data_IF_311614147153
#
_entry.id   IF_311614147153
#
_cell.length_a   1.000
_cell.length_b   1.000
_cell.length_c   1.000
_cell.angle_alpha   90.00
_cell.angle_beta   90.00
_cell.angle_gamma   90.00
#
_symmetry.space_group_name_H-M   'P 1'
#
loop_
_entity.id
_entity.type
_entity.pdbx_description
1 polymer ?
#
# COMPACT_ATOMS: atom_id res chain seq x y z
N UNK A 1 -91.70 9.75 8.35
CA UNK A 1 -92.34 8.91 9.16
C UNK A 1 -91.65 8.03 10.15
N UNK A 2 -91.76 8.35 11.56
CA UNK A 2 -91.83 7.88 12.71
C UNK A 2 -90.33 6.50 12.66
N UNK A 3 -89.31 6.92 13.41
CA UNK A 3 -88.44 6.35 13.96
C UNK A 3 -89.06 5.22 15.29
N UNK A 4 -89.05 4.25 16.27
CA UNK A 4 -87.05 4.00 16.45
C UNK A 4 -86.65 2.50 15.72
N UNK A 5 -85.63 1.76 16.32
CA UNK A 5 -85.06 1.75 17.36
C UNK A 5 -83.62 0.96 17.57
N UNK A 6 -82.56 1.30 18.22
CA UNK A 6 -82.05 1.31 19.71
C UNK A 6 -81.67 0.10 19.36
N UNK A 7 -80.79 -1.26 20.04
CA UNK A 7 -79.50 -0.13 21.10
C UNK A 7 -77.96 -0.97 20.36
N UNK A 8 -76.71 -0.75 21.21
CA UNK A 8 -75.95 -0.28 22.24
C UNK A 8 -74.86 -0.42 21.66
N UNK A 9 -73.72 0.57 21.35
CA UNK A 9 -72.86 1.71 22.06
C UNK A 9 -72.38 0.51 23.27
N UNK A 10 -71.00 0.41 23.97
CA UNK A 10 -70.12 1.40 24.35
C UNK A 10 -68.60 0.08 23.96
N UNK A 11 -67.12 1.45 23.96
CA UNK A 11 -66.86 2.66 23.77
C UNK A 11 -65.66 2.66 23.22
N UNK A 12 -64.99 3.97 23.10
CA UNK A 12 -63.79 4.84 22.87
C UNK A 12 -62.54 4.03 23.35
N UNK A 13 -61.23 4.40 23.16
CA UNK A 13 -60.77 5.53 23.12
C UNK A 13 -59.73 5.65 21.85
N UNK A 14 -59.64 7.01 21.48
CA UNK A 14 -58.23 7.97 20.52
C UNK A 14 -57.35 6.98 19.88
N UNK A 15 -56.80 7.52 18.77
CA UNK A 15 -56.97 8.80 18.08
C UNK A 15 -56.08 9.19 16.81
N UNK A 16 -56.52 9.65 15.99
CA UNK A 16 -57.43 10.43 15.32
C UNK A 16 -56.85 11.40 14.03
N UNK A 17 -56.98 11.66 12.58
CA UNK A 17 -57.13 11.84 11.57
C UNK A 17 -55.19 12.26 11.32
N UNK A 18 -54.92 12.52 10.30
CA UNK A 18 -55.62 12.80 8.74
C UNK A 18 -54.92 12.06 7.44
N UNK A 19 -56.05 11.46 6.49
CA UNK A 19 -56.42 12.09 5.75
C UNK A 19 -55.46 12.93 4.74
N UNK A 20 -55.07 13.08 3.14
CA UNK A 20 -55.80 12.07 2.08
C UNK A 20 -55.10 12.55 0.73
N UNK A 21 -55.33 11.80 0.21
CA UNK A 21 -55.19 11.25 -1.16
C UNK A 21 -53.95 12.02 -2.00
N UNK A 22 -53.85 11.18 -3.23
CA UNK A 22 -53.02 12.15 -4.34
C UNK A 22 -51.18 11.27 -4.52
N UNK A 23 -50.78 11.34 -5.36
CA UNK A 23 -49.42 11.06 -5.92
C UNK A 23 -48.25 12.07 -5.72
N UNK A 24 -46.93 11.03 -5.22
CA UNK A 24 -45.55 11.42 -5.94
C UNK A 24 -44.82 10.17 -5.86
N UNK A 25 -44.06 10.22 -6.69
CA UNK A 25 -42.99 9.18 -7.50
C UNK A 25 -42.06 9.14 -6.43
N UNK A 26 -41.95 8.26 -5.56
CA UNK A 26 -41.22 7.27 -4.93
C UNK A 26 -39.83 7.29 -5.24
N UNK A 27 -38.77 8.00 -5.28
CA UNK A 27 -37.93 7.64 -6.16
C UNK A 27 -37.00 6.35 -5.06
N UNK A 28 -37.03 5.25 -5.72
CA UNK A 28 -36.09 3.83 -5.54
C UNK A 28 -34.88 4.61 -5.02
N UNK A 29 -34.09 4.44 -4.13
CA UNK A 29 -33.24 4.93 -3.21
C UNK A 29 -32.19 4.01 -3.71
N UNK A 30 -30.98 5.23 -5.10
CA UNK A 30 -30.01 4.25 -5.00
C UNK A 30 -28.98 4.43 -3.52
N UNK A 31 -28.42 3.41 -2.42
CA UNK A 31 -28.15 3.46 -1.81
C UNK A 31 -26.34 3.29 -2.27
N UNK A 32 -26.09 4.44 -2.12
CA UNK A 32 -24.44 4.38 -2.78
C UNK A 32 -23.76 3.86 -2.17
N UNK A 33 -23.66 2.35 -2.22
CA UNK A 33 -22.30 1.29 -2.07
C UNK A 33 -21.58 2.11 -1.64
N UNK A 34 -20.87 2.33 0.09
CA UNK A 34 -19.65 3.34 0.03
C UNK A 34 -18.83 2.01 0.02
N UNK A 35 -17.71 2.13 -0.95
CA UNK A 35 -16.44 1.64 -1.33
C UNK A 35 -15.60 2.08 -0.43
N UNK A 36 -15.05 1.68 1.02
CA UNK A 36 -13.80 2.41 1.73
C UNK A 36 -12.97 1.68 1.37
N UNK A 37 -12.63 0.64 1.05
CA UNK A 37 -11.43 -0.27 1.11
C UNK A 37 -11.54 -1.55 -0.08
N UNK A 38 -10.35 -1.93 -0.43
CA UNK A 38 -10.71 -3.23 -1.49
C UNK A 38 -11.29 -4.39 -1.06
N UNK A 39 -11.51 -4.79 0.21
CA UNK A 39 -12.49 -6.02 0.45
C UNK A 39 -13.92 -5.69 0.49
N UNK A 40 -14.26 -4.37 0.28
CA UNK A 40 -15.90 -4.01 -0.44
C UNK A 40 -16.03 -4.19 -1.48
N UNK A 41 -14.79 -4.09 -2.54
CA UNK A 41 -14.77 -3.83 -3.66
C UNK A 41 -14.99 -5.26 -3.89
N UNK A 42 -14.50 -6.11 -3.16
CA UNK A 42 -14.30 -7.89 -3.99
C UNK A 42 -15.22 -8.58 -3.13
N UNK A 43 -16.18 -8.51 -1.96
CA UNK A 43 -17.36 -8.55 -1.42
C UNK A 43 -18.18 -8.62 -2.51
N UNK A 44 -18.57 -7.50 -3.22
CA UNK A 44 -19.31 -7.69 -4.29
C UNK A 44 -19.29 -8.77 -5.65
N UNK A 45 -18.60 -9.29 -5.36
CA UNK A 45 -18.56 -10.49 -6.37
C UNK A 45 -18.95 -11.62 -5.74
N UNK A 46 -19.55 -12.71 -6.74
CA UNK A 46 -20.39 -13.72 -6.37
C UNK A 46 -19.11 -14.82 -6.72
N UNK A 47 -18.34 -15.30 -7.30
CA UNK A 47 -17.75 -15.87 -7.91
C UNK A 47 -16.09 -15.69 -6.87
N UNK A 48 -15.42 -16.81 -6.68
CA UNK A 48 -14.25 -16.98 -5.82
C UNK A 48 -12.88 -16.45 -6.37
N UNK A 49 -12.93 -16.27 -8.14
CA UNK A 49 -11.84 -15.65 -8.57
C UNK A 49 -12.40 -14.60 -8.49
N UNK A 50 -13.11 -13.84 -8.71
CA UNK A 50 -13.25 -12.44 -8.53
C UNK A 50 -12.78 -11.39 -7.41
N UNK A 51 -13.04 -12.53 -6.22
CA UNK A 51 -12.71 -12.32 -5.08
C UNK A 51 -11.45 -12.34 -4.28
N UNK A 52 -10.98 -12.91 -5.45
CA UNK A 52 -9.15 -13.29 -5.37
C UNK A 52 -8.42 -12.15 -5.90
N UNK A 53 -7.52 -11.41 -5.05
CA UNK A 53 -6.27 -10.63 -5.78
C UNK A 53 -5.25 -11.50 -6.47
N UNK A 54 -4.92 -11.14 -7.25
CA UNK A 54 -3.13 -11.76 -7.91
C UNK A 54 -2.72 -10.73 -7.41
N UNK A 55 -1.43 -10.85 -6.87
CA UNK A 55 -0.35 -9.75 -6.32
C UNK A 55 1.26 -10.22 -7.21
N UNK A 56 1.63 -9.47 -7.88
CA UNK A 56 2.87 -9.90 -8.54
C UNK A 56 3.67 -8.58 -8.01
N UNK A 57 5.05 -8.75 -8.06
CA UNK A 57 6.55 -7.86 -8.41
C UNK A 57 6.10 -7.38 -8.92
N UNK A 58 5.81 -5.97 -8.68
CA UNK A 58 5.96 -4.54 -10.14
C UNK A 58 6.98 -4.07 -9.96
N UNK A 59 7.25 -3.40 -8.61
CA UNK A 59 8.96 -2.42 -8.23
C UNK A 59 9.37 -2.81 -7.33
N UNK A 60 10.79 -3.10 -7.61
CA UNK A 60 11.84 -2.56 -6.33
C UNK A 60 12.36 -0.90 -6.28
N UNK A 61 12.08 -0.87 -5.02
CA UNK A 61 13.16 0.42 -5.02
C UNK A 61 14.32 0.14 -4.19
N UNK A 62 15.72 -0.19 -4.63
CA UNK A 62 16.82 -0.44 -3.99
C UNK A 62 17.27 0.97 -3.60
N UNK A 63 17.54 1.37 -2.50
CA UNK A 63 18.25 2.32 -1.92
C UNK A 63 19.33 1.93 -1.29
N UNK A 64 20.70 2.09 -1.68
CA UNK A 64 22.28 1.59 -1.54
C UNK A 64 23.22 2.83 -0.73
N UNK A 65 23.37 2.48 0.54
CA UNK A 65 24.21 3.51 1.52
C UNK A 65 25.16 2.68 1.60
N UNK A 66 26.39 3.68 1.73
CA UNK A 66 27.71 3.24 2.27
C UNK A 66 28.79 4.30 3.29
N UNK A 67 29.11 4.25 3.91
CA UNK A 67 29.43 4.89 4.97
C UNK A 67 30.21 4.75 6.38
N UNK A 68 30.24 5.36 7.37
CA UNK A 68 30.45 5.92 8.69
C UNK A 68 29.39 4.94 9.52
N UNK A 69 28.78 4.58 10.51
CA UNK A 69 27.61 4.99 11.04
C UNK A 69 26.79 6.35 11.46
N UNK A 70 28.60 6.81 12.22
CA UNK A 70 28.60 8.03 12.70
C UNK A 70 28.04 9.20 11.87
N UNK A 71 28.53 9.01 10.75
CA UNK A 71 28.48 10.15 9.55
C UNK A 71 27.24 9.53 8.15
N UNK A 72 25.90 8.51 8.97
CA UNK A 72 25.16 8.08 7.73
C UNK A 72 24.09 9.76 7.92
N UNK A 73 24.15 10.68 8.67
CA UNK A 73 23.13 11.90 8.44
C UNK A 73 24.00 13.01 7.36
N UNK A 74 24.87 12.22 6.89
CA UNK A 74 25.64 13.49 5.69
C UNK A 74 25.93 12.47 4.34
N UNK A 75 25.86 11.33 4.58
CA UNK A 75 26.06 10.38 3.34
C UNK A 75 24.83 10.37 2.00
N UNK A 76 25.81 10.05 0.99
CA UNK A 76 24.96 10.20 -0.48
C UNK A 76 24.46 8.39 -0.33
N UNK A 77 22.90 8.53 -0.57
CA UNK A 77 22.08 7.33 -0.69
C UNK A 77 21.99 7.44 -2.09
N UNK A 78 22.38 5.89 -2.94
CA UNK A 78 21.80 5.85 -4.43
C UNK A 78 20.50 5.32 -3.89
N UNK A 79 19.70 5.77 -5.38
CA UNK A 79 18.27 4.92 -5.23
C UNK A 79 18.24 4.67 -6.66
N UNK A 80 18.09 3.09 -6.95
CA UNK A 80 17.49 2.60 -7.90
C UNK A 80 15.96 1.97 -8.23
N UNK A 81 15.40 2.08 -9.50
CA UNK A 81 14.32 1.06 -9.82
C UNK A 81 14.33 0.34 -10.81
N UNK A 82 13.68 -0.93 -10.07
CA UNK A 82 13.97 -2.24 -10.75
C UNK A 82 12.28 -2.63 -11.18
N UNK A 83 12.01 -3.25 -12.31
CA UNK A 83 11.22 -3.82 -12.66
C UNK A 83 11.17 -5.58 -13.04
N UNK A 84 12.74 -5.80 -12.96
CA UNK A 84 12.60 -7.14 -13.09
C UNK A 84 13.61 -7.52 -11.96
N UNK A 85 12.77 -8.52 -11.11
CA UNK A 85 14.32 -9.06 -9.71
C UNK A 85 15.86 -8.99 -10.72
N UNK A 86 15.76 -10.08 -11.58
CA UNK A 86 17.28 -10.06 -12.52
C UNK A 86 18.04 -8.65 -12.63
N UNK A 87 17.19 -7.80 -12.58
CA UNK A 87 18.17 -6.75 -12.52
C UNK A 87 18.65 -5.86 -10.99
N UNK A 88 17.99 -6.58 -9.66
CA UNK A 88 18.58 -6.31 -8.51
C UNK A 88 20.07 -7.72 -8.19
N UNK A 89 21.02 -6.80 -7.89
CA UNK A 89 22.07 -7.53 -7.00
C UNK A 89 22.16 -7.64 -5.70
N UNK A 90 22.42 -8.87 -5.11
CA UNK A 90 22.64 -8.66 -3.98
C UNK A 90 24.25 -8.00 -3.46
N UNK A 91 24.36 -7.34 -2.07
CA UNK A 91 25.44 -6.25 -1.81
C UNK A 91 26.57 -7.35 -1.41
N UNK A 92 26.38 -8.92 -1.64
CA UNK A 92 27.53 -9.51 -1.56
C UNK A 92 26.92 -10.89 -2.29
N UNK A 93 27.78 -12.12 -3.19
CA UNK A 93 27.22 -13.04 -3.79
C UNK A 93 27.40 -14.24 -2.76
N UNK A 94 26.27 -14.93 -3.14
CA UNK A 94 26.01 -16.10 -1.98
C UNK A 94 24.87 -15.43 -0.12
N UNK A 95 24.70 -14.45 -0.28
CA UNK A 95 24.11 -13.68 0.43
C UNK A 95 22.50 -14.20 0.88
N UNK A 96 22.20 -14.82 1.84
CA UNK A 96 20.90 -14.89 2.14
C UNK A 96 19.79 -13.99 1.55
N UNK A 97 19.22 -13.73 0.39
CA UNK A 97 18.86 -13.01 -0.40
C UNK A 97 17.18 -13.94 -0.27
N UNK A 98 16.13 -13.44 -0.10
CA UNK A 98 14.87 -13.95 -0.39
C UNK A 98 13.58 -12.78 -0.22
N UNK A 99 13.13 -12.65 -1.46
CA UNK A 99 12.33 -11.50 -1.83
C UNK A 99 10.83 -12.26 -2.22
N UNK A 100 9.98 -11.99 -2.16
CA UNK A 100 8.43 -12.39 -2.57
C UNK A 100 8.47 -11.41 -3.81
N UNK A 101 7.91 -12.82 -4.70
CA UNK A 101 7.55 -12.25 -6.14
C UNK A 101 5.86 -12.47 -6.56
N UNK A 102 5.30 -13.18 -5.80
CA UNK A 102 3.77 -13.33 -6.37
C UNK A 102 2.94 -13.57 -4.75
N UNK A 103 1.44 -13.71 -4.68
CA UNK A 103 0.74 -13.75 -3.18
C UNK A 103 -0.47 -13.91 -4.04
N UNK A 104 -1.59 -14.78 -3.82
CA UNK A 104 -2.93 -14.63 -3.88
C UNK A 104 -3.41 -14.60 -2.89
N UNK A 105 -4.95 -13.39 -2.57
CA UNK A 105 -5.41 -12.90 -1.37
C UNK A 105 -6.81 -12.67 -1.57
N UNK A 106 -7.42 -13.10 -0.36
CA UNK A 106 -8.94 -12.81 -0.43
C UNK A 106 -9.01 -11.99 1.13
N UNK A 107 -10.33 -11.17 0.98
CA UNK A 107 -10.49 -10.92 2.57
C UNK A 107 -11.73 -12.13 3.72
N UNK A 108 -11.44 -13.38 3.22
CA UNK A 108 -11.50 -13.99 4.03
C UNK A 108 -9.98 -15.11 3.98
N UNK A 109 -9.84 -15.30 5.34
CA UNK A 109 -8.48 -16.68 5.92
C UNK A 109 -9.12 -17.88 4.51
N UNK A 110 -7.86 -17.35 3.47
CA UNK A 110 -8.23 -18.59 2.22
C UNK A 110 -6.87 -19.35 1.88
N UNK A 111 -6.27 -20.54 1.80
CA UNK A 111 -5.31 -21.41 1.34
C UNK A 111 -4.78 -20.72 -0.40
N UNK A 112 -3.84 -20.35 -0.60
CA UNK A 112 -3.62 -19.45 -1.70
C UNK A 112 -1.73 -19.68 -1.54
N UNK A 113 -1.47 -19.81 -2.79
CA UNK A 113 -0.36 -19.90 -3.32
C UNK A 113 0.57 -18.65 -2.91
N UNK A 114 1.84 -18.70 -2.86
CA UNK A 114 2.76 -17.72 -2.67
C UNK A 114 4.42 -18.47 -3.01
N UNK A 115 4.48 -17.12 -3.80
CA UNK A 115 5.86 -17.19 -4.92
C UNK A 115 6.32 -16.80 -3.73
N UNK A 116 7.99 -16.91 -3.81
CA UNK A 116 9.20 -16.27 -3.40
C UNK A 116 10.48 -16.34 -4.10
N UNK A 117 11.94 -15.82 -4.72
CA UNK A 117 12.64 -15.73 -5.17
C UNK A 117 13.93 -15.40 -4.44
N UNK A 118 15.01 -17.05 -4.28
CA UNK A 118 16.08 -17.15 -3.79
C UNK A 118 17.33 -16.70 -4.13
N UNK A 119 18.23 -16.04 -4.05
CA UNK A 119 19.62 -15.51 -4.81
C UNK A 119 20.47 -16.91 -4.49
N UNK A 120 20.29 -17.79 -5.22
CA UNK A 120 21.45 -18.67 -5.56
C UNK A 120 22.26 -18.93 -6.53
N UNK A 121 23.95 -19.22 -6.51
CA UNK A 121 24.48 -19.75 -7.86
C UNK A 121 24.54 -18.27 -8.67
N UNK A 122 24.21 -17.19 -8.47
CA UNK A 122 24.57 -16.24 -9.13
C UNK A 122 22.98 -15.77 -9.77
N UNK A 123 22.26 -16.24 -9.97
CA UNK A 123 20.70 -16.44 -10.02
C UNK A 123 19.86 -15.98 -9.30
N UNK A 124 18.72 -15.52 -9.42
CA UNK A 124 17.53 -15.94 -9.07
C UNK A 124 16.99 -17.00 -9.26
N UNK A 125 15.96 -17.89 -8.19
CA UNK A 125 15.16 -18.74 -8.45
C UNK A 125 14.08 -18.35 -7.66
N UNK A 126 13.11 -18.68 -8.53
CA UNK A 126 11.59 -18.57 -7.74
C UNK A 126 11.57 -20.34 -7.09
N UNK A 127 10.71 -20.26 -5.97
CA UNK A 127 10.61 -21.37 -5.46
C UNK A 127 8.63 -20.95 -5.05
N UNK A 128 7.76 -21.94 -4.90
CA UNK A 128 6.66 -21.84 -4.38
C UNK A 128 5.80 -22.56 -3.40
N UNK A 129 4.90 -22.03 -2.34
CA UNK A 129 4.12 -23.50 -1.41
C UNK A 129 2.37 -22.66 -1.14
N UNK A 130 1.83 -23.58 -0.31
CA UNK A 130 0.33 -22.74 -0.01
C UNK A 130 0.32 -22.06 1.22
N UNK A 131 0.40 -20.97 0.82
CA UNK A 131 -0.04 -20.44 2.57
C UNK A 131 -1.62 -19.66 2.54
N UNK A 132 -1.85 -20.22 3.96
CA UNK A 132 -2.94 -19.41 3.98
C UNK A 132 -2.74 -17.59 3.94
N UNK A 133 -3.73 -16.91 3.66
CA UNK A 133 -3.63 -15.51 3.60
C UNK A 133 -4.65 -14.57 3.76
N UNK A 134 -4.76 -13.69 4.28
CA UNK A 134 -5.73 -12.51 4.36
C UNK A 134 -5.43 -11.07 3.94
N UNK A 135 -6.67 -10.43 3.02
CA UNK A 135 -6.65 -8.99 3.30
C UNK A 135 -7.37 -8.35 4.35
N UNK A 136 -7.03 -7.50 4.65
CA UNK A 136 -7.98 -6.40 5.70
C UNK A 136 -7.85 -5.02 5.40
N UNK A 137 -9.33 -4.24 5.89
CA UNK A 137 -9.28 -2.82 5.44
C UNK A 137 -8.59 -2.31 7.20
N UNK A 138 -8.17 -1.34 6.89
CA UNK A 138 -7.01 -1.00 8.34
C UNK A 138 -8.63 -0.06 9.29
N UNK A 139 -9.89 0.33 8.75
CA UNK A 139 -10.36 0.44 9.30
C UNK A 139 -11.26 -0.49 10.08
N UNK A 140 -11.02 -1.32 10.04
CA UNK A 140 -11.76 -3.20 10.82
C UNK A 140 -10.71 -3.50 11.35
N UNK A 141 -9.44 -3.59 11.67
CA UNK A 141 -8.28 -3.93 12.40
C UNK A 141 -7.13 -3.07 12.48
N UNK A 142 -6.50 -2.56 13.80
CA UNK A 142 -5.92 -1.47 13.97
C UNK A 142 -4.19 -2.58 14.38
N UNK A 143 -3.01 -2.29 13.22
CA UNK A 143 -1.43 -2.71 13.29
C UNK A 143 -1.34 -2.06 14.95
N UNK A 144 -1.30 -2.37 15.97
CA UNK A 144 -0.77 -2.29 17.14
C UNK A 144 0.06 -0.76 17.44
N UNK A 145 1.33 -0.82 17.88
CA UNK A 145 2.11 0.07 17.53
C UNK A 145 2.51 0.93 16.46
N UNK A 146 2.25 0.31 15.34
CA UNK A 146 2.34 0.97 13.87
C UNK A 146 1.54 2.07 13.40
N UNK A 147 2.02 3.33 13.13
CA UNK A 147 1.38 4.24 12.47
C UNK A 147 0.28 4.22 11.04
N UNK A 148 -0.34 3.77 11.29
CA UNK A 148 -1.83 3.29 10.80
C UNK A 148 -2.31 4.19 9.96
N UNK A 149 -1.85 5.34 9.84
CA UNK A 149 -2.42 6.24 9.43
C UNK A 149 -2.70 6.83 7.79
N UNK A 150 -1.44 6.25 7.23
CA UNK A 150 -1.21 6.61 5.86
C UNK A 150 -1.49 5.07 5.26
N UNK A 151 -1.79 3.80 6.22
CA UNK A 151 -2.13 2.54 5.27
C UNK A 151 -3.45 2.08 5.25
N UNK A 152 -3.77 2.12 4.28
CA UNK A 152 -5.42 1.36 3.65
C UNK A 152 -5.83 0.49 3.94
N UNK A 153 -4.82 -0.28 3.33
CA UNK A 153 -5.41 -2.10 3.29
C UNK A 153 -3.95 -3.02 3.90
N UNK A 154 -4.08 -4.04 4.60
CA UNK A 154 -3.10 -4.88 4.76
C UNK A 154 -3.05 -6.21 4.11
N UNK A 155 -2.18 -7.01 4.45
CA UNK A 155 -1.92 -8.53 3.94
C UNK A 155 -1.31 -8.87 4.79
N UNK A 156 -1.92 -9.99 5.44
CA UNK A 156 -1.35 -11.17 6.21
C UNK A 156 -0.98 -12.81 5.03
N UNK A 157 -0.01 -13.22 5.53
CA UNK A 157 0.45 -14.26 5.23
C UNK A 157 1.09 -15.47 5.73
N UNK A 158 0.97 -16.75 6.17
CA UNK A 158 0.87 -17.83 7.17
C UNK A 158 0.99 -18.85 6.69
N UNK A 159 2.25 -19.88 6.56
CA UNK A 159 2.38 -20.89 6.06
C UNK A 159 2.01 -21.87 7.24
N UNK A 160 2.01 -21.43 8.44
CA UNK A 160 1.16 -22.13 9.52
C UNK A 160 -0.56 -21.98 9.78
N UNK A 161 -0.95 -22.36 11.04
CA UNK A 161 -2.33 -22.28 11.35
C UNK A 161 -2.90 -20.55 11.23
N UNK A 162 -3.68 -20.36 11.15
CA UNK A 162 -3.96 -18.99 10.93
C UNK A 162 -3.81 -18.24 12.43
N UNK A 163 -3.28 -17.52 13.17
CA UNK A 163 -3.45 -17.07 14.79
C UNK A 163 -4.53 -16.44 15.33
N UNK A 164 -4.94 -16.98 16.37
CA UNK A 164 -6.17 -17.09 17.12
C UNK A 164 -7.08 -15.45 17.28
N UNK A 165 -5.25 -14.75 17.42
CA UNK A 165 -5.78 -13.53 17.80
C UNK A 165 -5.59 -12.25 16.91
N UNK A 166 -5.32 -12.81 15.49
CA UNK A 166 -4.61 -12.07 14.39
C UNK A 166 -3.45 -11.52 14.58
N UNK A 167 -2.18 -12.15 15.66
CA UNK A 167 -0.81 -11.70 15.62
C UNK A 167 -0.02 -12.30 14.77
N UNK A 168 1.24 -11.43 13.95
CA UNK A 168 1.47 -12.06 12.94
C UNK A 168 3.20 -11.05 13.15
N UNK A 169 3.89 -12.12 12.50
CA UNK A 169 5.56 -11.67 12.48
C UNK A 169 6.04 -10.65 11.40
N UNK A 170 6.34 -9.54 11.40
CA UNK A 170 7.15 -8.50 10.26
C UNK A 170 7.37 -8.59 9.16
N UNK A 171 7.13 -10.08 8.56
CA UNK A 171 7.65 -10.97 7.87
C UNK A 171 6.66 -11.70 7.13
N UNK A 172 5.31 -11.96 7.93
CA UNK A 172 4.34 -12.13 7.20
C UNK A 172 3.52 -11.38 7.01
N UNK A 173 3.72 -10.13 6.67
CA UNK A 173 2.93 -9.05 6.50
C UNK A 173 3.12 -8.37 5.62
N UNK A 174 2.20 -7.28 4.83
CA UNK A 174 2.50 -6.26 3.96
C UNK A 174 1.68 -5.52 3.92
N UNK A 175 1.89 -3.64 3.80
CA UNK A 175 1.19 -2.78 4.03
C UNK A 175 1.16 -2.04 2.53
N UNK A 176 -0.55 -1.80 2.37
CA UNK A 176 -0.84 -0.74 1.15
C UNK A 176 -1.33 0.45 1.65
N UNK A 177 -0.19 1.54 1.26
CA UNK A 177 -0.45 3.04 1.33
C UNK A 177 -1.56 4.18 0.46
N UNK A 178 -2.15 2.68 -0.28
CA UNK A 178 -3.05 2.95 -1.26
C UNK A 178 -4.48 2.16 -1.43
N UNK A 179 -5.58 3.01 -1.95
CA UNK A 179 -6.60 1.73 -2.18
C UNK A 179 -5.84 1.02 -2.64
N UNK A 180 -5.58 1.16 -4.14
CA UNK A 180 -5.63 0.33 -5.24
C UNK A 180 -4.12 -1.44 -5.18
N UNK A 181 -4.47 -1.22 -3.56
CA UNK A 181 -3.65 -2.67 -3.23
C UNK A 181 -2.34 -2.73 -3.92
N UNK A 182 -1.34 -1.62 -3.57
CA UNK A 182 0.09 -1.82 -3.53
C UNK A 182 0.62 -2.62 -2.03
N UNK A 183 0.80 -3.82 -2.02
CA UNK A 183 1.30 -4.37 -1.05
C UNK A 183 2.86 -4.55 -1.27
N UNK A 184 3.23 -3.76 0.09
CA UNK A 184 4.46 -3.42 0.09
C UNK A 184 5.20 -4.08 1.45
N UNK A 185 6.63 -4.48 1.44
CA UNK A 185 7.60 -4.42 2.63
C UNK A 185 8.89 -4.09 2.44
N UNK A 186 9.57 -3.83 3.20
CA UNK A 186 10.94 -3.39 3.56
C UNK A 186 11.92 -4.72 3.87
N UNK A 187 12.45 -5.30 3.27
CA UNK A 187 13.46 -6.10 3.40
C UNK A 187 15.08 -4.98 3.25
N UNK A 188 16.15 -5.65 4.17
CA UNK A 188 17.50 -4.59 4.17
C UNK A 188 18.31 -5.69 4.82
N UNK A 189 19.90 -5.80 4.48
CA UNK A 189 20.85 -6.28 4.24
C UNK A 189 22.14 -5.10 4.27
N UNK A 190 22.71 -5.61 5.66
CA UNK A 190 24.29 -5.13 5.80
C UNK A 190 25.13 -5.55 5.49
N UNK A 191 26.50 -5.07 5.33
CA UNK A 191 27.95 -5.62 4.82
C UNK A 191 29.01 -4.89 5.44
N UNK A 192 29.72 -5.72 6.23
CA UNK A 192 31.26 -5.03 7.27
C UNK A 192 32.12 -5.53 6.80
N UNK A 193 33.31 -5.13 6.79
CA UNK A 193 34.67 -5.98 7.04
C UNK A 193 35.15 -6.11 8.13
N UNK A 194 35.83 -7.12 9.18
CA UNK A 194 36.40 -7.44 9.74
C UNK A 194 37.88 -7.86 9.97
N UNK A 195 38.57 -7.20 10.10
CA UNK A 195 40.15 -7.37 9.82
C UNK A 195 40.95 -8.08 11.09
N UNK A 196 41.40 -9.38 11.18
CA UNK A 196 42.13 -9.74 12.49
C UNK A 196 43.24 -9.75 11.86
N UNK A 197 44.47 -9.25 12.47
CA UNK A 197 45.66 -9.09 12.56
C UNK A 197 46.64 -9.89 13.78
N UNK A 198 47.43 -10.98 13.25
CA UNK A 198 47.83 -11.74 14.18
C UNK A 198 49.60 -12.07 14.09
N UNK A 199 50.27 -11.40 14.86
CA UNK A 199 51.43 -11.37 14.71
C UNK A 199 52.03 -12.93 15.89
N UNK A 200 52.66 -13.65 15.00
CA UNK A 200 53.36 -15.11 15.92
C UNK A 200 54.83 -14.68 15.24
N UNK A 201 55.85 -14.71 16.46
CA UNK A 201 57.18 -14.07 16.21
C UNK A 201 57.33 -12.95 15.44
N UNK A 202 58.02 -12.81 14.02
CA UNK A 202 58.51 -12.28 12.94
C UNK A 202 57.09 -12.28 12.06
N UNK A 203 56.10 -13.26 12.35
CA UNK A 203 55.33 -13.19 11.27
C UNK A 203 53.88 -12.88 11.62
N UNK A 204 53.20 -11.89 10.59
CA UNK A 204 52.23 -11.48 10.78
C UNK A 204 51.15 -11.99 9.34
N UNK A 205 49.92 -12.28 10.01
CA UNK A 205 49.22 -13.09 9.71
C UNK A 205 47.82 -12.21 9.11
N UNK A 206 47.29 -11.56 8.11
CA UNK A 206 46.17 -10.96 8.20
C UNK A 206 44.76 -11.60 7.50
N UNK A 207 44.07 -11.72 8.38
CA UNK A 207 42.93 -12.98 7.83
C UNK A 207 41.18 -11.57 7.96
N UNK A 208 41.39 -11.33 6.49
CA UNK A 208 39.65 -10.26 6.31
C UNK A 208 38.96 -11.34 6.02
N UNK A 209 37.80 -10.87 7.16
CA UNK A 209 36.49 -11.41 7.56
C UNK A 209 35.12 -10.29 6.74
N UNK A 210 34.08 -11.32 6.32
CA UNK A 210 32.60 -10.32 6.76
C UNK A 210 31.77 -10.63 7.39
N UNK A 211 30.94 -9.79 8.05
CA UNK A 211 29.76 -9.98 8.58
C UNK A 211 28.54 -9.48 7.72
N UNK A 212 27.94 -10.04 7.57
CA UNK A 212 26.10 -9.50 7.19
C UNK A 212 24.85 -9.96 8.05
N UNK A 213 24.42 -8.88 8.08
CA UNK A 213 23.18 -8.87 8.83
C UNK A 213 21.72 -8.69 7.87
N UNK A 214 20.97 -9.49 8.02
CA UNK A 214 19.33 -9.44 7.41
C UNK A 214 18.05 -8.80 8.06
N UNK A 215 17.30 -8.10 7.54
CA UNK A 215 16.12 -8.19 8.52
C UNK A 215 15.25 -7.51 7.54
N UNK A 216 13.35 -7.93 8.32
CA UNK A 216 12.62 -7.43 6.97
C UNK A 216 11.52 -6.46 8.40
N UNK A 217 10.95 -5.52 8.19
CA UNK A 217 10.05 -4.67 8.64
C UNK A 217 9.13 -3.73 7.39
N UNK A 218 8.02 -3.60 8.62
CA UNK A 218 6.98 -2.84 7.63
C UNK A 218 7.24 -1.06 7.16
N UNK A 219 8.33 -0.75 7.74
CA UNK A 219 9.25 0.81 7.24
C UNK A 219 10.49 0.73 7.21
N UNK A 220 11.33 1.61 6.63
CA UNK A 220 12.50 1.81 5.95
C UNK A 220 13.50 2.03 7.62
N UNK A 221 12.88 2.97 8.50
CA UNK A 221 13.78 2.97 9.74
C UNK A 221 14.50 1.87 11.26
N UNK A 222 12.84 1.08 11.25
CA UNK A 222 12.56 -0.63 11.64
C UNK A 222 13.89 -1.28 11.01
N UNK A 223 13.69 -1.22 9.77
CA UNK A 223 14.86 -2.01 8.70
C UNK A 223 15.59 -1.42 8.63
N UNK A 224 16.40 -0.25 8.86
CA UNK A 224 17.80 0.00 8.98
C UNK A 224 18.55 -0.14 10.60
N UNK A 225 17.81 0.30 11.16
CA UNK A 225 18.23 0.07 13.27
C UNK A 225 18.58 -1.44 13.19
N UNK A 226 17.52 -2.47 12.56
CA UNK A 226 18.00 -3.80 12.75
C UNK A 226 19.45 -4.40 11.88
N UNK A 227 19.15 -3.75 10.74
CA UNK A 227 20.31 -4.09 10.05
C UNK A 227 21.84 -3.26 10.38
N UNK A 228 22.17 -2.43 11.10
CA UNK A 228 22.95 -1.84 11.72
C UNK A 228 23.20 -1.55 13.31
N UNK A 229 22.51 -2.40 13.93
CA UNK A 229 22.14 -2.18 15.51
C UNK A 229 23.69 -2.93 16.11
N UNK A 230 24.19 -3.80 15.55
CA UNK A 230 25.08 -4.96 16.55
C UNK A 230 26.70 -4.48 15.32
N UNK A 231 26.73 -3.57 14.59
CA UNK A 231 27.49 -3.09 13.76
C UNK A 231 28.83 -2.03 15.05
N UNK A 232 30.11 -2.84 15.05
CA UNK A 232 31.46 -2.34 15.97
C UNK A 232 31.03 -0.61 15.42
N UNK A 233 31.33 0.10 15.80
CA UNK A 233 31.82 1.56 15.30
C UNK A 233 33.13 1.93 15.44
N UNK A 234 33.29 2.97 13.89
CA UNK A 234 34.64 2.90 13.12
C UNK A 234 35.12 1.75 12.07
N UNK A 235 33.83 1.24 11.88
CA UNK A 235 33.45 0.15 10.63
C UNK A 235 33.09 1.30 9.45
N UNK A 236 33.39 1.04 8.09
CA UNK A 236 33.05 1.27 7.37
C UNK A 236 31.43 0.34 6.54
N UNK A 237 30.69 0.54 6.71
CA UNK A 237 29.50 -0.41 6.27
C UNK A 237 28.83 0.35 5.10
N UNK A 238 28.35 -1.18 4.64
CA UNK A 238 27.40 -0.92 3.40
C UNK A 238 25.93 -1.34 3.58
N UNK A 239 24.95 -0.72 3.36
CA UNK A 239 23.38 -1.16 3.26
C UNK A 239 22.98 -0.55 1.95
N UNK A 240 21.95 -2.06 1.18
CA UNK A 240 21.22 -2.12 0.97
C UNK A 240 19.52 -2.44 1.42
N UNK A 241 19.05 -1.52 0.88
CA UNK A 241 17.48 -1.76 1.10
C UNK A 241 16.45 -1.76 0.13
N UNK A 242 15.53 -2.34 0.20
CA UNK A 242 14.73 -3.02 -0.90
C UNK A 242 13.29 -2.87 -0.48
N UNK A 243 12.45 -1.91 -0.30
CA UNK A 243 11.21 -1.56 -0.87
C UNK A 243 10.97 -2.56 -1.82
N UNK A 244 9.87 -3.80 -1.36
CA UNK A 244 9.36 -4.71 -2.57
C UNK A 244 7.69 -3.94 -2.73
N UNK A 245 7.40 -3.99 -3.64
CA UNK A 245 6.05 -3.59 -4.18
C UNK A 245 5.32 -5.04 -4.70
N UNK A 246 4.38 -5.53 -4.18
CA UNK A 246 3.24 -6.23 -5.19
C UNK A 246 2.07 -5.39 -5.75
N UNK A 247 1.36 -5.83 -6.85
CA UNK A 247 0.41 -4.92 -7.49
C UNK A 247 -0.24 -5.94 -8.10
N UNK A 248 -1.54 -5.89 -8.06
CA UNK A 248 -2.46 -6.75 -8.58
C UNK A 248 -2.10 -6.40 -10.07
N UNK A 249 -2.13 -7.83 -10.66
CA UNK A 249 -1.78 -7.95 -11.59
C UNK A 249 -2.45 -7.45 -12.94
N UNK A 250 -3.65 -6.94 -12.88
CA UNK A 250 -4.42 -6.12 -14.17
C UNK A 250 -4.16 -4.49 -13.87
N UNK A 251 -3.07 -4.02 -12.82
CA UNK A 251 -2.19 -2.65 -13.16
C UNK A 251 -1.25 -2.67 -13.26
N UNK A 252 -0.60 -3.61 -13.02
CA UNK A 252 0.80 -3.78 -14.00
C UNK A 252 1.18 -3.91 -15.12
N UNK A 253 1.15 -2.11 -15.84
CA UNK A 253 1.36 -2.18 -17.22
C UNK A 253 3.32 -2.54 -17.66
N UNK A 254 3.00 -3.65 -18.22
CA UNK A 254 3.67 -4.33 -18.63
C UNK A 254 5.06 -3.67 -19.91
N UNK A 255 4.56 -2.69 -20.58
CA UNK A 255 4.66 -2.02 -21.83
C UNK A 255 5.37 -0.33 -21.35
N UNK A 256 5.54 0.03 -20.09
CA UNK A 256 6.46 1.01 -20.35
C UNK A 256 7.86 0.66 -20.61
N UNK A 257 8.44 1.63 -21.68
CA UNK A 257 9.90 1.44 -22.16
C UNK A 257 11.02 1.64 -20.32
N UNK A 258 12.01 1.47 -20.64
CA UNK A 258 12.96 1.13 -19.61
C UNK A 258 14.02 2.99 -19.84
N UNK A 259 12.94 4.11 -19.55
CA UNK A 259 13.36 5.15 -19.55
C UNK A 259 14.29 4.99 -18.19
N UNK A 260 15.89 5.63 -18.33
CA UNK A 260 16.31 5.78 -17.13
C UNK A 260 15.95 7.01 -16.56
N UNK A 261 15.43 7.09 -15.58
CA UNK A 261 14.87 8.44 -15.09
C UNK A 261 16.34 8.63 -14.25
N UNK A 262 17.12 9.88 -14.63
CA UNK A 262 18.03 10.49 -13.89
C UNK A 262 17.07 11.51 -13.02
N UNK A 263 17.43 11.48 -11.90
CA UNK A 263 16.72 11.99 -11.13
C UNK A 263 16.03 12.97 -11.41
N UNK A 264 14.30 13.86 -11.65
CA UNK A 264 14.03 14.44 -12.02
C UNK A 264 13.49 15.49 -10.93
N UNK A 265 14.89 16.47 -10.76
CA UNK A 265 14.76 17.36 -9.93
C UNK A 265 13.36 18.09 -9.66
N UNK A 266 13.02 17.82 -8.47
CA UNK A 266 11.06 17.22 -8.21
C UNK A 266 10.77 16.53 -9.24
N UNK A 267 9.68 15.68 -8.63
CA UNK A 267 8.54 15.30 -9.17
C UNK A 267 7.55 16.87 -9.41
N UNK A 268 7.51 17.52 -10.98
CA UNK A 268 6.96 18.40 -10.97
C UNK A 268 5.45 18.55 -10.05
N UNK A 269 5.40 19.05 -9.22
CA UNK A 269 4.00 19.30 -8.51
C UNK A 269 3.15 20.24 -9.19
N UNK A 270 2.07 19.78 -10.39
CA UNK A 270 1.29 20.57 -10.84
C UNK A 270 0.66 21.40 -9.79
N UNK A 271 0.83 22.50 -9.72
CA UNK A 271 0.39 23.58 -9.14
C UNK A 271 -0.78 24.09 -9.66
N UNK A 272 -2.29 23.07 -9.25
CA UNK A 272 -3.19 23.36 -9.32
C UNK A 272 -3.90 24.39 -9.03
N UNK A 273 -4.75 25.29 -9.75
CA UNK A 273 -4.95 26.76 -9.01
C UNK A 273 -6.58 26.46 -8.29
N UNK A 274 -6.65 26.08 -7.36
CA UNK A 274 -7.99 26.23 -6.56
C UNK A 274 -7.63 27.43 -5.87
N UNK A 275 -9.28 28.64 -6.66
CA UNK A 275 -9.85 29.75 -6.64
C UNK A 275 -11.12 29.57 -5.60
N UNK A 276 -11.02 30.46 -4.43
CA UNK A 276 -12.80 30.61 -4.41
C UNK A 276 -13.61 31.27 -5.41
N UNK A 277 -14.74 30.55 -4.78
CA UNK A 277 -15.75 31.26 -5.75
C UNK A 277 -17.22 30.88 -4.60
N UNK A 278 -18.19 31.88 -5.23
CA UNK A 278 -19.51 31.97 -4.94
C UNK A 278 -20.60 30.49 -4.17
N UNK A 279 -19.77 29.77 -5.23
CA UNK A 279 -20.83 28.26 -5.24
C UNK A 279 -19.70 27.07 -4.56
N UNK A 280 -18.61 27.04 -4.30
CA UNK A 280 -16.95 26.28 -4.06
C UNK A 280 -16.08 26.85 -4.74
N UNK A 281 -15.46 26.16 -5.18
CA UNK A 281 -13.76 25.97 -6.02
C UNK A 281 -13.39 25.78 -7.58
N UNK A 282 -13.21 26.83 -7.81
CA UNK A 282 -12.57 26.50 -9.08
C UNK A 282 -11.55 25.71 -9.61
N UNK A 283 -11.08 24.44 -9.86
CA UNK A 283 -9.51 23.72 -9.69
C UNK A 283 -9.30 23.84 -11.64
N UNK A 284 -7.77 24.43 -11.49
CA UNK A 284 -7.71 24.70 -13.10
C UNK A 284 -6.00 24.20 -13.33
N UNK A 285 -5.39 23.82 -14.06
CA UNK A 285 -4.53 22.96 -14.39
C UNK A 285 -3.38 24.24 -14.70
N UNK A 286 -1.70 23.93 -14.30
CA UNK A 286 -0.99 25.08 -14.60
C UNK A 286 -0.89 25.74 -15.91
N UNK A 287 -2.07 25.49 -16.77
CA UNK A 287 -1.93 26.41 -18.13
C UNK A 287 -3.35 27.25 -18.17
N UNK A 288 -4.41 26.87 -17.13
CA UNK A 288 -5.67 27.47 -16.84
C UNK A 288 -6.38 25.70 -17.54
N UNK A 289 -6.26 24.45 -17.77
CA UNK A 289 -6.86 24.11 -18.15
C UNK A 289 -8.38 24.04 -17.43
N UNK A 290 -9.06 22.63 -17.84
CA UNK A 290 -10.19 22.23 -17.06
C UNK A 290 -9.59 20.92 -16.66
N UNK A 291 -9.27 20.63 -15.53
CA UNK A 291 -8.87 18.93 -15.37
C UNK A 291 -10.04 17.85 -15.62
N UNK A 292 -9.73 16.79 -15.99
CA UNK A 292 -10.55 15.59 -15.30
C UNK A 292 -10.22 15.46 -13.76
N UNK A 293 -11.33 15.64 -13.38
CA UNK A 293 -12.06 15.13 -11.77
C UNK A 293 -12.37 14.25 -11.56
N UNK A 294 -12.01 13.40 -10.39
CA UNK A 294 -12.94 12.54 -10.02
C UNK A 294 -12.95 12.64 -8.29
N UNK A 295 -13.67 12.09 -7.64
CA UNK A 295 -13.83 11.61 -6.40
C UNK A 295 -13.05 11.34 -6.03
N UNK A 296 -13.21 10.73 -4.80
CA UNK A 296 -12.34 9.60 -3.62
C UNK A 296 -13.33 8.44 -4.31
N UNK A 297 -14.47 8.58 -4.82
CA UNK A 297 -15.50 7.17 -5.04
C UNK A 297 -15.08 7.01 -6.01
N UNK A 298 -14.39 7.46 -7.17
CA UNK A 298 -13.88 7.14 -8.52
C UNK A 298 -15.15 7.92 -9.86
N UNK A 299 -16.17 8.34 -9.12
CA UNK A 299 -17.27 9.02 -9.58
C UNK A 299 -16.68 10.54 -10.48
N UNK A 300 -17.49 10.33 -11.63
CA UNK A 300 -16.50 11.88 -12.58
C UNK A 300 -17.44 13.00 -11.75
N UNK A 301 -16.30 13.83 -11.69
CA UNK A 301 -16.95 15.51 -11.38
C UNK A 301 -16.84 16.17 -12.19
N UNK A 302 -17.60 17.70 -12.44
CA UNK A 302 -17.64 18.35 -13.63
C UNK A 302 -16.59 19.40 -13.38
N UNK A 303 -15.37 19.20 -12.99
CA UNK A 303 -14.22 20.46 -12.90
C UNK A 303 -14.58 21.54 -13.65
N UNK A 304 -15.47 22.21 -14.87
CA UNK A 304 -15.96 22.93 -15.54
C UNK A 304 -16.31 24.60 -14.56
N UNK A 305 -17.45 23.83 -13.50
CA UNK A 305 -17.86 24.50 -12.55
C UNK A 305 -17.58 24.52 -11.44
N UNK A 306 -17.74 25.01 -10.05
CA UNK A 306 -17.48 25.29 -8.79
C UNK A 306 -17.40 23.88 -8.52
N UNK A 307 -16.49 23.21 -7.45
CA UNK A 307 -16.46 22.14 -7.22
C UNK A 307 -16.69 22.24 -5.33
N UNK A 308 -17.38 21.36 -4.46
CA UNK A 308 -17.07 21.58 -2.51
C UNK A 308 -15.89 21.24 -2.19
N UNK A 309 -15.76 22.06 -0.96
CA UNK A 309 -14.41 21.70 -0.52
C UNK A 309 -14.63 19.59 -0.03
N UNK A 310 -13.74 19.00 -0.47
CA UNK A 310 -13.19 17.52 -0.41
C UNK A 310 -11.89 17.26 -0.58
N UNK A 311 -11.99 15.89 -0.89
CA UNK A 311 -10.46 15.44 -1.85
C UNK A 311 -11.07 14.54 -3.03
N UNK A 312 -10.04 15.26 -3.75
CA UNK A 312 -10.63 14.75 -5.06
C UNK A 312 -9.45 14.28 -5.87
N UNK A 313 -9.37 13.29 -6.94
CA UNK A 313 -8.37 12.76 -7.85
C UNK A 313 -8.63 13.61 -9.19
N UNK A 314 -7.18 13.99 -9.78
CA UNK A 314 -6.95 15.23 -11.07
C UNK A 314 -6.24 14.81 -11.75
N UNK A 315 -6.37 14.78 -12.99
CA UNK A 315 -5.31 14.86 -14.06
C UNK A 315 -5.94 15.93 -15.23
N UNK A 316 -4.74 16.66 -15.70
CA UNK A 316 -4.93 17.19 -17.33
C UNK A 316 -4.00 16.29 -18.30
N UNK A 317 -4.72 16.86 -19.80
CA UNK A 317 -4.14 15.62 -21.25
C UNK A 317 -2.42 15.75 -20.77
N UNK A 318 -1.87 14.43 -21.43
CA UNK A 318 -0.81 14.11 -21.21
C UNK A 318 0.32 13.70 -19.60
N UNK A 319 -0.69 14.47 -18.01
CA UNK A 319 -0.22 14.51 -17.02
C UNK A 319 -0.65 12.91 -16.41
N UNK A 320 0.23 12.17 -15.53
CA UNK A 320 -0.74 11.14 -14.48
C UNK A 320 -1.54 11.67 -13.19
N UNK A 321 -2.39 11.13 -12.76
CA UNK A 321 -3.61 11.37 -11.92
C UNK A 321 -2.73 11.69 -10.78
N UNK A 322 -3.08 12.73 -9.56
CA UNK A 322 -2.60 13.39 -8.72
C UNK A 322 -3.90 13.96 -7.65
N UNK A 323 -3.94 13.88 -6.56
CA UNK A 323 -4.39 13.47 -5.08
C UNK A 323 -4.18 15.40 -5.16
N UNK A 324 -5.32 16.04 -4.73
CA UNK A 324 -5.85 17.10 -3.89
C UNK A 324 -6.80 17.21 -3.41
N UNK A 325 -6.16 18.50 -2.00
CA UNK A 325 -7.64 18.76 -1.11
C UNK A 325 -7.54 20.20 -1.42
N UNK A 326 -8.88 20.03 -0.89
CA UNK A 326 -9.77 21.46 -1.16
C UNK A 326 -10.27 21.38 0.16
N UNK A 327 -9.72 22.25 1.08
CA UNK A 327 -10.18 22.76 2.11
C UNK A 327 -11.09 23.70 2.00
N UNK A 328 -11.59 24.68 3.02
CA UNK A 328 -12.52 25.91 3.52
C UNK A 328 -11.66 27.13 3.56
#
# INVERSE_FOLDING_TARGET
>A
MRLPSLFFAFVLMSSALFADENSSSAVESSSSVYIGNICDTLKLHSDAVSRTIQLRLDTIRESVWEGLLSASGSALVTTTIHRDLRSVLPIKKNSPYSVPVAVAAQCLVSENQYTWADYSSNAWVEDSLNVNTRLYDIRDVALGDYNSSNTYNWLAFTQGAWPTDDSFDANELMLSHTFDVHAITWHGYSIYYDTTVTVVGTSTTTKISYRIASSVALDSATVFASVTSNIPSGKLVKVQMLRIMLSDEKLIIKDQPTAIAKVPQSHYLLRYKITPTTGGYLVRGPQGEVPQMRSLKGSVVNASEAVKPGLYIVSVPKSGWQKIIIDR
#
